data_IF_673944895390
#
_entry.id   IF_673944895390
#
_cell.length_a   1.000
_cell.length_b   1.000
_cell.length_c   1.000
_cell.angle_alpha   90.00
_cell.angle_beta   90.00
_cell.angle_gamma   90.00
#
_symmetry.space_group_name_H-M   'P 1'
#
loop_
_entity.id
_entity.type
_entity.pdbx_description
1 polymer ?
#
# COMPACT_ATOMS: atom_id res chain seq x y z
N UNK A 1 -6.19 5.48 23.01
CA UNK A 1 -5.08 4.78 23.91
C UNK A 1 -3.76 5.20 23.52
N UNK A 2 -3.02 5.17 22.08
CA UNK A 2 -2.03 5.58 21.83
C UNK A 2 -1.82 6.93 21.93
N UNK A 3 -2.83 7.75 22.00
CA UNK A 3 -2.97 9.40 22.22
C UNK A 3 -2.09 9.86 23.58
N UNK A 4 -2.87 8.56 24.68
CA UNK A 4 -2.05 8.95 26.23
C UNK A 4 -1.09 8.65 25.92
N UNK A 5 -0.36 7.30 25.42
CA UNK A 5 1.01 7.05 25.78
C UNK A 5 1.88 8.33 24.99
N UNK A 6 1.75 8.64 24.06
CA UNK A 6 2.46 9.99 23.55
C UNK A 6 2.63 11.31 24.49
N UNK A 7 1.26 11.46 25.15
CA UNK A 7 1.40 12.38 26.00
C UNK A 7 2.54 12.07 27.23
N UNK A 8 2.49 10.98 27.38
CA UNK A 8 3.01 10.59 28.73
C UNK A 8 4.46 9.90 28.76
N UNK A 9 5.16 9.90 27.34
CA UNK A 9 6.49 9.23 27.09
C UNK A 9 7.65 10.07 27.69
N UNK A 10 7.91 9.90 28.82
CA UNK A 10 8.93 10.93 28.97
C UNK A 10 10.38 10.91 28.49
N UNK A 11 10.78 11.11 27.22
CA UNK A 11 11.92 11.26 26.47
C UNK A 11 12.90 12.12 26.65
N UNK A 12 13.04 12.14 27.87
CA UNK A 12 14.75 12.97 27.98
C UNK A 12 15.53 13.27 27.39
N UNK A 13 16.05 12.51 26.26
CA UNK A 13 17.07 12.57 25.45
C UNK A 13 16.90 13.29 24.04
N UNK A 14 17.35 14.34 23.46
CA UNK A 14 17.39 14.73 22.45
C UNK A 14 17.55 14.40 21.25
N UNK A 15 18.20 12.81 21.57
CA UNK A 15 18.05 12.06 20.17
C UNK A 15 17.38 11.38 19.99
N UNK A 16 16.44 11.40 20.54
CA UNK A 16 14.74 10.44 20.24
C UNK A 16 13.81 11.04 20.17
N UNK A 17 13.48 11.84 18.74
CA UNK A 17 12.51 12.27 18.46
C UNK A 17 11.33 10.76 18.43
N UNK A 18 10.51 11.14 18.68
CA UNK A 18 9.32 9.92 18.05
C UNK A 18 8.94 10.15 16.84
N UNK A 19 8.51 8.79 15.86
CA UNK A 19 8.68 8.84 14.60
C UNK A 19 7.08 9.39 14.57
N UNK A 20 7.21 9.83 13.09
CA UNK A 20 5.18 10.35 13.23
C UNK A 20 4.11 9.21 13.07
N UNK A 21 3.96 9.48 14.39
CA UNK A 21 2.78 8.22 14.64
C UNK A 21 1.59 8.43 14.11
N UNK A 22 1.21 9.95 13.48
CA UNK A 22 -0.17 10.22 12.58
C UNK A 22 -0.63 8.80 12.22
N UNK A 23 -0.56 7.98 10.77
CA UNK A 23 -0.77 7.01 10.66
C UNK A 23 -1.61 6.01 11.44
N UNK A 24 -0.38 5.34 13.05
CA UNK A 24 -0.72 4.78 13.55
C UNK A 24 -1.54 5.06 14.82
N UNK A 25 -1.49 6.43 14.86
CA UNK A 25 -3.20 7.11 15.62
C UNK A 25 -4.29 7.23 15.10
N UNK A 26 -4.20 7.29 14.02
CA UNK A 26 -5.58 7.15 13.02
C UNK A 26 -6.02 5.70 13.01
N UNK A 27 -5.41 4.62 12.95
CA UNK A 27 -6.21 3.28 12.84
C UNK A 27 -6.13 3.07 14.58
N UNK A 28 -5.57 3.55 15.18
CA UNK A 28 -5.52 3.32 16.80
C UNK A 28 -7.05 3.99 17.38
N UNK A 29 -7.38 5.02 16.84
CA UNK A 29 -8.75 5.94 16.84
C UNK A 29 -10.05 4.60 16.93
N UNK A 30 -10.42 3.99 15.46
CA UNK A 30 -10.83 3.55 14.73
C UNK A 30 -10.95 1.90 15.55
N UNK A 31 -9.69 1.37 15.82
CA UNK A 31 -9.35 0.11 16.54
C UNK A 31 -9.92 0.36 18.35
N UNK A 32 -9.93 1.37 18.83
CA UNK A 32 -9.96 1.20 20.17
C UNK A 32 -11.58 1.06 20.54
N UNK A 33 -12.57 1.08 19.01
CA UNK A 33 -14.01 0.75 19.30
C UNK A 33 -14.33 -0.82 18.77
N UNK A 34 -13.33 -1.57 18.56
CA UNK A 34 -13.20 -2.85 18.55
C UNK A 34 -13.52 -3.92 19.78
N UNK A 35 -13.80 -4.67 19.86
CA UNK A 35 -13.88 -5.90 20.92
C UNK A 35 -12.44 -6.71 20.51
N UNK A 36 -11.29 -5.80 20.82
CA UNK A 36 -9.78 -6.37 20.45
C UNK A 36 -9.24 -6.96 21.89
N UNK A 37 -8.12 -7.48 21.38
CA UNK A 37 -7.13 -7.74 22.60
C UNK A 37 -6.31 -6.25 22.64
N UNK A 38 -5.83 -5.92 23.88
CA UNK A 38 -4.54 -4.66 23.29
C UNK A 38 -3.80 -5.15 22.69
N UNK A 39 -2.95 -6.81 22.77
CA UNK A 39 -1.83 -6.87 21.79
C UNK A 39 -2.44 -6.81 20.30
N UNK A 40 -3.72 -7.12 19.89
CA UNK A 40 -4.17 -7.04 18.60
C UNK A 40 -4.47 -5.66 18.04
N UNK A 41 -4.75 -4.89 18.81
CA UNK A 41 -5.13 -3.45 18.39
C UNK A 41 -3.52 -2.95 18.32
N UNK A 42 -2.66 -3.16 18.59
CA UNK A 42 -1.32 -2.63 18.83
C UNK A 42 -0.96 -3.55 17.62
N UNK A 43 -1.04 -4.52 17.59
CA UNK A 43 -0.40 -5.02 15.74
C UNK A 43 -1.33 -4.99 14.69
N UNK A 44 -2.35 -4.74 14.76
CA UNK A 44 -3.56 -3.67 13.34
C UNK A 44 -2.55 -2.22 13.76
N UNK A 45 -2.50 -1.52 14.66
CA UNK A 45 -2.25 -0.26 14.11
C UNK A 45 -0.82 0.08 13.47
N UNK A 46 0.01 -1.41 13.74
CA UNK A 46 1.34 -1.34 12.84
C UNK A 46 1.39 -1.75 11.59
N UNK A 47 0.37 -1.90 11.44
CA UNK A 47 -0.07 -2.83 9.91
C UNK A 47 0.09 -2.21 8.76
N UNK A 48 1.29 -1.77 7.91
CA UNK A 48 1.84 -1.80 6.78
C UNK A 48 1.03 -1.48 5.80
N UNK A 49 -0.18 -0.54 6.05
CA UNK A 49 -1.15 -0.32 5.14
C UNK A 49 -2.10 1.21 5.29
N UNK A 50 -1.84 1.64 4.07
CA UNK A 50 -2.25 3.00 3.95
C UNK A 50 -4.04 3.07 4.22
N UNK A 51 -4.49 4.05 5.16
CA UNK A 51 -5.92 4.14 5.63
C UNK A 51 -6.55 5.30 4.53
N UNK A 52 -5.54 5.87 3.90
CA UNK A 52 -5.82 6.77 2.88
C UNK A 52 -6.60 5.99 1.25
N UNK A 53 -6.14 5.21 1.05
CA UNK A 53 -6.81 4.29 0.03
C UNK A 53 -7.88 3.76 0.34
N UNK A 54 -9.28 4.00 0.03
CA UNK A 54 -10.70 3.22 0.60
C UNK A 54 -10.42 1.70 0.63
N UNK A 55 -9.98 1.42 -0.68
CA UNK A 55 -10.18 -0.46 -0.85
C UNK A 55 -9.14 -0.92 0.29
N UNK A 56 -7.87 -0.22 0.54
CA UNK A 56 -7.01 -0.80 1.75
C UNK A 56 -7.28 -0.50 3.23
N UNK A 57 -8.18 0.61 3.35
CA UNK A 57 -9.07 1.27 4.65
C UNK A 57 -10.16 -0.35 5.16
N UNK A 58 -10.89 -0.43 3.72
CA UNK A 58 -12.09 -1.28 4.19
C UNK A 58 -11.65 -2.41 4.10
N UNK A 59 -9.89 -3.27 3.59
CA UNK A 59 -9.78 -4.49 3.86
C UNK A 59 -8.99 -4.38 5.30
N UNK A 60 -8.51 -3.05 5.99
CA UNK A 60 -7.82 -3.53 7.26
C UNK A 60 -9.49 -3.09 7.91
N UNK A 61 -10.37 -2.91 8.11
CA UNK A 61 -11.64 -2.98 8.73
C UNK A 61 -12.20 -4.44 8.81
N UNK A 62 -12.12 -4.85 7.55
CA UNK A 62 -12.81 -6.19 7.38
C UNK A 62 -11.97 -6.97 8.26
N UNK A 63 -10.43 -6.96 8.04
CA UNK A 63 -9.64 -7.96 8.74
C UNK A 63 -9.87 -8.08 10.30
N UNK A 64 -9.65 -6.08 10.25
CA UNK A 64 -9.73 -6.12 12.26
C UNK A 64 -11.25 -6.90 12.97
N UNK A 65 -12.58 -6.42 12.17
CA UNK A 65 -13.66 -7.12 12.23
C UNK A 65 -13.64 -8.69 12.64
N UNK A 66 -13.40 -9.25 12.09
CA UNK A 66 -13.14 -10.96 11.96
C UNK A 66 -12.48 -11.41 13.53
N UNK A 67 -11.33 -10.56 12.72
CA UNK A 67 -10.30 -11.03 14.65
C UNK A 67 -11.24 -10.84 15.65
N UNK A 68 -12.02 -9.95 15.87
CA UNK A 68 -12.70 -9.05 17.09
C UNK A 68 -13.52 -10.16 16.95
N UNK A 69 -14.15 -10.94 15.87
CA UNK A 69 -15.36 -12.11 15.99
C UNK A 69 -14.74 -13.34 16.80
N UNK A 70 -13.48 -13.50 16.48
CA UNK A 70 -12.72 -14.74 16.33
C UNK A 70 -12.65 -15.35 15.45
N UNK A 71 -13.14 -15.05 13.75
CA UNK A 71 -12.92 -15.79 12.91
C UNK A 71 -11.94 -15.32 12.08
N UNK A 72 -11.48 -16.78 10.60
CA UNK A 72 -10.89 -16.31 9.84
C UNK A 72 -11.03 -15.43 8.73
N UNK A 73 -10.43 -14.49 8.16
CA UNK A 73 -10.20 -13.97 7.58
C UNK A 73 -9.58 -14.74 5.69
N UNK A 74 -10.17 -15.44 5.53
CA UNK A 74 -9.30 -15.71 4.42
C UNK A 74 -9.17 -14.81 2.81
N UNK A 75 -8.12 -15.12 2.18
CA UNK A 75 -8.23 -13.82 1.21
C UNK A 75 -8.61 -14.16 -0.39
N UNK A 76 -9.25 -15.09 -0.37
CA UNK A 76 -10.11 -15.02 -1.32
C UNK A 76 -11.56 -14.19 -1.26
N UNK A 77 -11.96 -14.12 -0.31
CA UNK A 77 -13.12 -12.81 -0.18
C UNK A 77 -12.55 -11.54 -0.95
N UNK A 78 -11.80 -11.43 -1.04
CA UNK A 78 -11.37 -10.14 -1.12
C UNK A 78 -11.05 -9.14 -2.70
N UNK A 79 -11.16 -9.96 -3.62
CA UNK A 79 -11.30 -9.75 -4.70
C UNK A 79 -12.33 -8.42 -5.35
N UNK A 80 -11.98 -7.52 -5.06
CA UNK A 80 -12.93 -6.80 -6.11
C UNK A 80 -12.65 -6.33 -7.02
N UNK A 81 -13.70 -5.50 -7.93
CA UNK A 81 -13.42 -5.73 -9.45
C UNK A 81 -13.07 -4.03 -9.75
N UNK A 82 -11.82 -3.68 -10.14
CA UNK A 82 -11.13 -2.88 -10.93
C UNK A 82 -12.08 -1.65 -11.20
N UNK A 83 -11.48 -0.22 -10.62
CA UNK A 83 -11.79 0.67 -11.51
C UNK A 83 -11.03 1.72 -12.66
N UNK A 84 -11.64 2.38 -12.90
CA UNK A 84 -10.92 2.95 -14.68
C UNK A 84 -9.44 3.34 -14.54
N UNK A 85 -8.66 2.72 -13.56
CA UNK A 85 -6.89 2.74 -13.56
C UNK A 85 -6.17 0.99 -13.75
N UNK A 86 -6.22 0.54 -14.66
CA UNK A 86 -5.39 -0.83 -14.39
C UNK A 86 -3.93 -1.29 -13.21
N UNK A 87 -3.35 0.27 -13.54
CA UNK A 87 -1.77 0.01 -13.03
C UNK A 87 -1.78 0.35 -11.75
N UNK A 88 -2.99 1.73 -11.25
CA UNK A 88 -3.40 1.92 -9.72
C UNK A 88 -3.79 0.54 -9.12
N UNK A 89 -4.91 -0.48 -9.84
CA UNK A 89 -5.50 -1.48 -9.27
C UNK A 89 -4.59 -2.10 -8.81
N UNK A 90 -3.91 -2.57 -9.64
CA UNK A 90 -2.51 -3.35 -9.00
C UNK A 90 -1.15 -3.25 -8.29
N UNK A 91 -1.38 -1.77 -8.22
CA UNK A 91 -0.26 -1.49 -7.18
C UNK A 91 -1.05 -1.25 -6.00
N UNK A 92 -2.11 -0.96 -5.73
CA UNK A 92 -3.33 -0.96 -4.38
C UNK A 92 -3.60 -2.73 -4.46
N UNK A 93 -3.47 -3.45 -5.21
CA UNK A 93 -3.61 -4.76 -4.91
C UNK A 93 -2.71 -5.54 -4.21
N UNK A 94 -1.25 -4.83 -4.81
CA UNK A 94 0.25 -5.20 -4.05
C UNK A 94 0.26 -5.22 -2.65
N UNK A 95 -0.03 -3.70 -2.29
CA UNK A 95 0.12 -3.24 -0.75
C UNK A 95 -1.22 -4.09 -0.33
N UNK A 96 -1.75 -4.26 -0.17
CA UNK A 96 -3.30 -5.27 0.34
C UNK A 96 -2.83 -6.56 0.31
N UNK A 97 -2.14 -6.89 -0.49
CA UNK A 97 -1.61 -8.22 -0.50
C UNK A 97 -0.52 -8.65 0.47
N UNK A 98 0.70 -7.40 0.45
CA UNK A 98 1.88 -7.51 1.25
C UNK A 98 1.17 -6.89 2.66
N UNK A 99 0.60 -6.60 3.19
CA UNK A 99 -0.42 -6.32 4.49
C UNK A 99 -1.08 -7.54 5.00
N UNK A 100 -1.82 -8.24 4.55
CA UNK A 100 -2.22 -9.36 4.62
C UNK A 100 -1.20 -10.26 4.96
N UNK A 101 0.11 -10.61 3.73
CA UNK A 101 1.02 -11.36 4.31
C UNK A 101 1.85 -10.92 5.84
N UNK A 102 1.94 -9.78 5.64
CA UNK A 102 2.79 -9.48 6.81
C UNK A 102 1.35 -9.46 8.35
N UNK A 103 0.07 -9.84 8.69
CA UNK A 103 -0.77 -9.96 9.22
C UNK A 103 -0.65 -12.11 9.33
N UNK A 104 -0.45 -12.37 8.23
CA UNK A 104 -0.21 -13.81 8.31
C UNK A 104 0.78 -15.16 9.03
N UNK A 105 2.32 -13.79 8.84
CA UNK A 105 3.10 -14.19 9.77
C UNK A 105 2.90 -13.49 11.69
N UNK A 106 2.13 -13.29 11.62
CA UNK A 106 1.59 -12.98 13.35
C UNK A 106 0.59 -13.71 14.22
N UNK A 107 -0.71 -13.66 12.88
CA UNK A 107 -2.07 -14.26 13.44
C UNK A 107 -2.16 -15.60 12.36
N UNK A 108 -1.61 -16.27 12.42
CA UNK A 108 -1.61 -17.28 11.28
C UNK A 108 -3.15 -17.90 11.25
N UNK A 109 -3.58 -18.26 12.72
CA UNK A 109 -5.13 -18.81 12.87
C UNK A 109 -6.16 -17.66 12.24
N UNK A 110 -5.84 -16.74 11.99
CA UNK A 110 -6.97 -15.19 11.72
C UNK A 110 -6.53 -15.08 10.08
N UNK A 111 -5.60 -15.02 9.87
CA UNK A 111 -5.26 -14.88 8.61
C UNK A 111 -4.41 -16.02 7.66
N UNK A 112 -5.17 -17.30 7.86
CA UNK A 112 -4.40 -18.88 7.16
C UNK A 112 -3.57 -18.17 5.68
N UNK A 113 -4.10 -17.44 5.05
CA UNK A 113 -3.58 -17.36 3.79
C UNK A 113 -2.50 -16.77 3.11
N UNK A 114 -1.37 -16.76 4.12
CA UNK A 114 -0.18 -15.48 4.31
C UNK A 114 0.76 -16.25 3.18
N UNK A 115 1.15 -17.17 2.72
CA UNK A 115 2.04 -17.65 1.82
C UNK A 115 1.22 -17.67 -0.03
N UNK A 116 0.41 -17.67 0.32
CA UNK A 116 -0.44 -17.32 -0.90
C UNK A 116 -1.14 -16.15 -1.31
N UNK A 117 -0.95 -14.94 -0.19
CA UNK A 117 -0.84 -13.22 0.01
C UNK A 117 0.76 -12.95 -0.87
N UNK A 118 1.83 -13.51 -0.33
CA UNK A 118 3.24 -13.51 -0.62
C UNK A 118 3.04 -13.63 -2.56
N UNK A 119 2.70 -14.89 -2.44
CA UNK A 119 2.81 -15.49 -4.04
C UNK A 119 1.66 -14.17 -4.67
N UNK A 120 0.86 -14.07 -4.51
CA UNK A 120 0.07 -13.09 -5.11
C UNK A 120 0.92 -11.91 -5.22
N UNK A 121 1.36 -10.84 -4.24
CA UNK A 121 2.43 -10.03 -4.15
C UNK A 121 3.15 -9.55 -5.32
N UNK A 122 4.05 -11.41 -5.11
CA UNK A 122 5.12 -11.32 -6.01
C UNK A 122 4.74 -11.06 -8.14
N UNK A 123 3.59 -12.13 -7.82
CA UNK A 123 3.19 -11.96 -9.34
C UNK A 123 2.24 -10.52 -9.92
N UNK A 124 1.84 -9.93 -8.88
CA UNK A 124 1.54 -8.52 -9.15
C UNK A 124 2.50 -7.44 -9.51
N UNK A 125 3.57 -7.53 -8.44
CA UNK A 125 4.70 -6.29 -8.68
C UNK A 125 5.31 -7.04 -10.23
N UNK A 126 5.59 -8.18 -10.38
CA UNK A 126 5.77 -8.55 -11.71
C UNK A 126 4.84 -7.81 -13.20
N UNK A 127 3.53 -7.84 -12.55
CA UNK A 127 2.69 -6.91 -13.81
C UNK A 127 2.89 -5.65 -13.64
N UNK A 128 2.48 -5.31 -12.60
CA UNK A 128 3.35 -3.90 -12.56
C UNK A 128 4.45 -3.18 -12.81
N UNK A 129 5.33 -4.14 -13.23
CA UNK A 129 6.73 -3.67 -13.96
C UNK A 129 6.66 -3.43 -15.36
N UNK A 130 5.91 -4.67 -15.59
CA UNK A 130 6.08 -5.06 -16.93
C UNK A 130 4.88 -4.29 -17.88
N UNK A 131 3.51 -3.58 -16.92
CA UNK A 131 3.29 -2.14 -17.58
C UNK A 131 4.03 -0.62 -17.45
N UNK A 132 5.21 -0.53 -16.33
CA UNK A 132 5.68 0.39 -16.01
C UNK A 132 6.55 0.61 -18.00
N UNK A 133 7.14 -0.92 -17.78
CA UNK A 133 8.45 -0.90 -19.34
C UNK A 133 7.36 -0.72 -20.16
N UNK A 134 6.22 -1.15 -20.54
CA UNK A 134 6.07 -0.39 -22.06
C UNK A 134 5.27 0.79 -21.65
N UNK A 135 4.83 1.56 -20.95
CA UNK A 135 4.40 2.80 -21.01
C UNK A 135 6.04 3.99 -20.71
N UNK A 136 7.11 3.52 -20.64
CA UNK A 136 7.66 4.35 -20.61
C UNK A 136 8.65 4.24 -22.00
N UNK A 137 8.62 2.92 -22.53
CA UNK A 137 8.95 2.51 -24.20
C UNK A 137 8.37 3.50 -25.18
N UNK A 138 6.99 3.58 -24.67
CA UNK A 138 5.46 4.58 -25.86
C UNK A 138 6.71 5.84 -25.53
N UNK A 139 6.58 6.70 -24.21
CA UNK A 139 7.09 7.62 -23.93
C UNK A 139 8.09 8.30 -24.60
N UNK A 140 9.22 6.97 -24.22
CA UNK A 140 10.29 7.35 -25.21
C UNK A 140 10.05 7.65 -27.01
N UNK A 141 9.38 6.82 -27.46
CA UNK A 141 9.52 7.09 -28.92
C UNK A 141 8.33 8.30 -29.31
N UNK A 142 7.39 8.57 -28.64
CA UNK A 142 6.71 9.97 -28.39
C UNK A 142 8.01 11.30 -28.92
N UNK A 143 8.40 11.10 -27.60
CA UNK A 143 9.90 12.41 -27.52
C UNK A 143 10.58 12.14 -28.94
N UNK A 144 11.17 11.40 -29.60
CA UNK A 144 12.22 11.14 -30.58
C UNK A 144 11.47 11.49 -31.74
N UNK A 145 9.76 11.56 -31.53
CA UNK A 145 9.33 12.17 -33.23
C UNK A 145 9.13 13.72 -33.09
N UNK A 146 9.30 14.20 -31.61
CA UNK A 146 8.62 15.22 -32.00
C UNK A 146 9.71 16.34 -32.04
N UNK A 147 10.77 16.12 -32.10
CA UNK A 147 12.25 16.90 -32.50
C UNK A 147 11.98 17.33 -33.83
N UNK A 148 12.11 18.89 -34.17
CA UNK A 148 11.61 19.38 -35.75
C UNK A 148 13.15 19.11 -36.09
N UNK A 149 13.31 18.27 -36.88
CA UNK A 149 14.39 18.33 -38.34
C UNK A 149 15.20 19.98 -37.94
N UNK A 150 16.00 20.33 -37.48
CA UNK A 150 16.53 21.71 -38.03
C UNK A 150 17.23 21.26 -38.94
N UNK A 151 16.38 21.49 -40.65
CA UNK A 151 16.45 21.97 -42.15
C UNK A 151 17.70 23.15 -41.99
N UNK A 152 19.33 22.75 -41.99
CA UNK A 152 20.20 23.86 -42.27
C UNK A 152 19.95 23.85 -43.76
N UNK A 153 19.03 24.96 -43.55
CA UNK A 153 19.03 26.00 -45.25
C UNK A 153 20.65 26.48 -45.15
N UNK A 154 21.13 25.57 -45.91
CA UNK A 154 22.91 25.55 -46.51
C UNK A 154 22.13 27.07 -47.83
N UNK A 155 22.88 28.33 -47.27
CA UNK A 155 23.05 29.56 -48.47
C UNK A 155 23.51 29.51 -49.53
N UNK A 156 22.49 28.77 -50.54
CA UNK A 156 23.30 28.96 -52.12
C UNK A 156 23.26 29.81 -52.72
N UNK A 157 24.71 30.59 -52.90
CA UNK A 157 25.18 31.73 -53.93
C UNK A 157 24.25 32.19 -55.04
N UNK A 158 24.34 33.09 -55.56
CA UNK A 158 24.26 33.66 -56.88
C UNK A 158 24.17 35.13 -56.78
N UNK A 159 25.03 36.49 -57.80
CA UNK A 159 25.42 36.39 -58.50
C UNK A 159 26.37 37.94 -58.66
#
# INVERSE_FOLDING_TARGET
MLSLFTKHINVHDEFFLPANLSDQMEKAEWLDALPLSLADRYTFSLCPISTKIPMLENALHDWAEQRARGKAAPLLRMMGTGGRNELQYLEDSCKLYAAYAWLGYRMPETFPDGEMAQMLMLSTSERIDGLLQVQNAQKRKGRRGSEPARRGGGGGRRR
#
